data_IF_055899055545
#
_entry.id   IF_055899055545
#
_cell.length_a   1.000
_cell.length_b   1.000
_cell.length_c   1.000
_cell.angle_alpha   90.00
_cell.angle_beta   90.00
_cell.angle_gamma   90.00
#
_symmetry.space_group_name_H-M   'P 1'
#
loop_
_entity.id
_entity.type
_entity.pdbx_description
1 polymer ?
#
# COMPACT_ATOMS: atom_id res chain seq x y z
N UNK A 1 7.23 -4.87 -1.02
CA UNK A 1 7.28 -2.91 -1.34
C UNK A 1 8.97 -2.92 -2.34
N UNK A 2 9.63 -3.31 -0.83
CA UNK A 2 11.74 -2.22 -1.53
C UNK A 2 11.48 -3.60 -2.56
N UNK A 3 12.07 -4.39 -2.90
CA UNK A 3 12.00 -5.45 -3.91
C UNK A 3 11.27 -4.93 -5.52
N UNK A 4 10.11 -4.08 -5.01
CA UNK A 4 9.68 -3.78 -6.46
C UNK A 4 10.12 -2.47 -6.84
N UNK A 5 10.25 -1.19 -5.62
CA UNK A 5 11.84 -0.21 -6.17
C UNK A 5 12.71 -1.11 -6.91
N UNK A 6 13.46 -1.93 -6.12
CA UNK A 6 14.86 -2.11 -7.15
C UNK A 6 14.34 -2.03 -8.44
N UNK A 7 13.69 -3.05 -8.44
CA UNK A 7 13.54 -3.97 -10.30
C UNK A 7 12.67 -2.36 -11.27
N UNK A 8 11.98 -1.58 -10.45
CA UNK A 8 11.51 -0.96 -11.24
C UNK A 8 12.45 0.37 -11.72
N UNK A 9 13.48 0.60 -10.91
CA UNK A 9 14.69 1.29 -11.57
C UNK A 9 15.78 0.79 -12.77
N UNK A 10 15.49 -0.66 -12.95
CA UNK A 10 16.28 -0.99 -14.00
C UNK A 10 15.81 -0.66 -15.09
N UNK A 11 14.79 -0.35 -15.59
CA UNK A 11 14.23 0.53 -17.14
C UNK A 11 15.22 1.72 -16.97
N UNK A 12 15.18 2.31 -16.34
CA UNK A 12 16.42 3.52 -16.17
C UNK A 12 17.66 3.14 -15.93
N UNK A 13 18.11 2.59 -15.70
CA UNK A 13 19.53 1.90 -15.52
C UNK A 13 19.80 1.32 -16.91
N UNK A 14 19.09 0.68 -17.10
CA UNK A 14 19.29 0.24 -18.63
C UNK A 14 19.36 1.46 -19.71
N UNK A 15 18.31 2.22 -19.68
CA UNK A 15 18.46 3.53 -20.90
C UNK A 15 19.44 4.51 -20.60
N UNK A 16 20.07 4.66 -19.26
CA UNK A 16 21.28 5.54 -18.97
C UNK A 16 22.37 4.61 -19.63
N UNK A 17 22.29 3.36 -19.07
CA UNK A 17 23.86 2.64 -19.55
C UNK A 17 23.83 3.05 -20.74
N UNK A 18 22.93 3.20 -21.75
CA UNK A 18 23.44 3.82 -23.39
C UNK A 18 24.30 4.73 -23.40
N UNK A 19 24.68 5.85 -22.44
CA UNK A 19 24.97 6.61 -22.52
C UNK A 19 27.14 6.45 -22.26
N UNK A 20 26.59 5.03 -21.48
CA UNK A 20 28.43 4.51 -21.44
C UNK A 20 29.12 3.64 -22.41
N UNK A 21 27.98 3.53 -23.64
CA UNK A 21 28.39 2.35 -24.72
C UNK A 21 27.78 1.10 -24.26
N UNK A 22 26.96 0.82 -23.72
CA UNK A 22 25.99 -0.33 -23.43
C UNK A 22 25.18 -0.33 -24.57
N UNK A 23 25.46 -1.16 -26.05
CA UNK A 23 24.04 -0.75 -26.67
C UNK A 23 24.14 -2.07 -26.36
N UNK A 24 22.20 -2.59 -27.26
CA UNK A 24 21.75 -3.48 -26.31
C UNK A 24 20.86 -3.90 -28.30
N UNK A 25 20.69 -5.21 -28.41
CA UNK A 25 19.88 -5.43 -29.92
C UNK A 25 18.31 -4.97 -29.85
N UNK A 26 17.90 -5.14 -28.43
CA UNK A 26 15.92 -5.13 -28.31
C UNK A 26 16.37 -4.54 -26.69
N UNK A 27 15.92 -4.03 -26.11
CA UNK A 27 14.69 -3.37 -24.97
C UNK A 27 14.63 -4.42 -24.12
N UNK A 28 15.43 -4.78 -22.67
CA UNK A 28 15.24 -5.93 -21.97
C UNK A 28 13.90 -6.25 -21.54
N UNK A 29 13.07 -7.12 -21.11
CA UNK A 29 11.80 -7.70 -20.92
C UNK A 29 11.85 -8.04 -19.68
N UNK A 30 10.68 -7.24 -19.25
CA UNK A 30 10.20 -7.13 -17.50
C UNK A 30 9.08 -8.37 -17.57
N UNK A 31 9.70 -9.74 -17.22
CA UNK A 31 8.94 -10.81 -16.80
C UNK A 31 8.35 -10.22 -15.25
N UNK A 32 6.47 -9.83 -14.83
CA UNK A 32 6.06 -9.55 -13.88
C UNK A 32 5.95 -11.05 -12.94
N UNK A 33 5.64 -12.31 -13.33
CA UNK A 33 5.23 -13.11 -13.15
C UNK A 33 6.68 -13.85 -12.19
N UNK A 34 7.65 -13.58 -12.72
CA UNK A 34 9.48 -13.95 -12.30
C UNK A 34 9.56 -12.83 -10.83
N UNK A 35 9.17 -11.54 -11.25
CA UNK A 35 9.30 -10.75 -10.02
C UNK A 35 8.59 -11.12 -8.61
N UNK A 36 7.43 -11.09 -8.52
CA UNK A 36 6.24 -11.33 -8.02
C UNK A 36 6.64 -12.84 -7.24
N UNK A 37 6.82 -14.18 -7.84
CA UNK A 37 7.75 -15.21 -7.32
C UNK A 37 9.06 -15.25 -6.46
N UNK A 38 9.83 -14.22 -6.97
CA UNK A 38 11.18 -14.19 -6.68
C UNK A 38 10.82 -13.20 -5.09
N UNK A 39 9.84 -12.02 -5.41
CA UNK A 39 9.23 -11.37 -4.00
C UNK A 39 8.63 -12.16 -2.89
N UNK A 40 7.76 -13.45 -3.23
CA UNK A 40 7.24 -14.29 -2.44
C UNK A 40 8.10 -15.98 -2.22
N UNK A 41 9.27 -16.13 -2.22
CA UNK A 41 9.98 -17.30 -1.85
C UNK A 41 11.17 -16.06 -0.95
N UNK A 42 11.50 -14.75 -0.85
CA UNK A 42 12.13 -14.13 -0.12
C UNK A 42 11.41 -13.71 1.34
N UNK A 43 9.93 -13.37 1.23
CA UNK A 43 8.91 -13.18 1.93
C UNK A 43 8.80 -14.65 2.63
N UNK A 44 8.85 -15.42 1.99
CA UNK A 44 8.80 -17.23 3.46
C UNK A 44 9.96 -17.23 3.79
N UNK A 45 10.88 -17.06 3.57
CA UNK A 45 12.12 -17.17 3.91
C UNK A 45 12.50 -16.56 4.94
N UNK A 46 12.02 -14.93 4.81
CA UNK A 46 12.24 -14.17 6.24
C UNK A 46 11.02 -14.46 6.99
N UNK A 47 10.16 -15.23 6.93
CA UNK A 47 9.19 -15.63 7.64
C UNK A 47 9.51 -16.55 8.36
N UNK A 48 10.21 -17.54 7.67
CA UNK A 48 10.55 -18.79 8.15
C UNK A 48 11.76 -18.49 9.46
N UNK A 49 12.49 -17.45 9.31
CA UNK A 49 13.52 -16.78 10.07
C UNK A 49 12.99 -16.24 11.54
N UNK A 50 11.86 -15.27 11.28
CA UNK A 50 10.97 -14.77 12.18
C UNK A 50 10.36 -15.59 13.30
N UNK A 51 10.02 -17.01 12.50
CA UNK A 51 9.43 -18.20 13.60
C UNK A 51 10.75 -18.83 14.00
N UNK A 52 11.33 -18.96 13.83
CA UNK A 52 12.76 -20.12 14.27
C UNK A 52 13.16 -18.61 15.70
N UNK A 53 13.11 -17.79 15.09
CA UNK A 53 13.81 -16.32 16.11
C UNK A 53 12.94 -16.57 17.40
N UNK A 54 11.51 -16.33 17.04
CA UNK A 54 11.04 -16.89 18.20
C UNK A 54 10.81 -18.09 19.05
N UNK A 55 10.85 -19.17 18.01
CA UNK A 55 11.18 -20.60 18.81
C UNK A 55 12.46 -20.54 20.02
N UNK A 56 13.32 -19.88 19.38
CA UNK A 56 14.43 -19.88 19.86
C UNK A 56 14.55 -18.94 21.35
N UNK A 57 13.76 -18.30 21.55
CA UNK A 57 13.39 -17.09 22.30
C UNK A 57 12.07 -17.46 22.99
N UNK A 58 11.83 -19.22 22.90
CA UNK A 58 10.62 -19.74 23.76
C UNK A 58 9.33 -19.05 23.85
N UNK A 59 9.10 -18.39 22.70
CA UNK A 59 8.09 -17.76 22.55
C UNK A 59 7.23 -18.86 21.96
N UNK A 60 5.68 -18.95 22.69
CA UNK A 60 4.56 -19.89 21.95
C UNK A 60 3.98 -18.41 21.28
N UNK A 61 3.91 -19.03 19.91
CA UNK A 61 2.97 -18.50 18.76
C UNK A 61 1.47 -19.42 18.60
N UNK A 62 0.52 -18.53 19.35
CA UNK A 62 -0.46 -18.97 18.67
C UNK A 62 -1.03 -18.44 17.48
N UNK A 63 -1.61 -19.22 16.27
CA UNK A 63 -2.26 -18.88 15.34
C UNK A 63 -3.58 -18.44 15.18
N UNK A 64 -4.20 -17.07 14.95
CA UNK A 64 -5.57 -17.04 14.99
C UNK A 64 -6.08 -15.23 15.54
N UNK A 65 -7.15 -14.97 15.50
CA UNK A 65 -7.52 -13.94 15.56
C UNK A 65 -7.93 -13.23 17.55
N UNK A 66 -6.93 -12.89 17.98
CA UNK A 66 -6.78 -12.38 19.60
C UNK A 66 -8.12 -11.42 19.90
N UNK A 67 -9.29 -11.61 20.55
CA UNK A 67 -9.92 -10.78 21.18
C UNK A 67 -9.74 -10.55 22.67
N UNK A 68 -9.61 -9.60 23.11
CA UNK A 68 -9.38 -8.96 24.37
C UNK A 68 -11.28 -9.26 25.41
N UNK A 69 -11.14 -10.32 25.97
CA UNK A 69 -12.17 -10.32 26.64
C UNK A 69 -12.40 -9.94 28.22
N UNK A 70 -11.17 -10.13 28.90
CA UNK A 70 -11.26 -9.00 29.73
C UNK A 70 -9.62 -7.98 30.06
N UNK A 71 -9.20 -7.79 31.63
CA UNK A 71 -7.80 -7.39 31.38
C UNK A 71 -6.97 -8.19 31.80
N UNK A 72 -7.32 -9.25 31.84
CA UNK A 72 -6.16 -10.69 31.66
C UNK A 72 -5.96 -11.75 30.78
N UNK A 73 -7.17 -11.51 29.70
CA UNK A 73 -7.48 -12.76 28.81
C UNK A 73 -7.79 -12.44 27.58
N UNK A 74 -7.59 -13.19 26.38
CA UNK A 74 -7.51 -13.15 25.19
C UNK A 74 -8.16 -14.62 24.59
N UNK A 75 -9.01 -14.50 24.06
CA UNK A 75 -9.80 -15.35 23.48
C UNK A 75 -9.21 -15.57 21.80
N UNK A 76 -8.94 -16.74 21.75
CA UNK A 76 -8.16 -17.03 20.44
C UNK A 76 -8.73 -18.22 19.59
N UNK A 77 -9.77 -17.96 19.03
CA UNK A 77 -10.99 -18.89 17.85
C UNK A 77 -11.67 -19.76 19.00
N UNK A 78 -12.22 -19.48 20.21
CA UNK A 78 -12.31 -19.93 21.29
C UNK A 78 -11.78 -20.49 22.47
N UNK A 79 -10.42 -20.39 22.56
CA UNK A 79 -9.71 -21.18 23.10
C UNK A 79 -9.24 -19.34 24.33
N UNK A 80 -9.32 -19.56 25.31
CA UNK A 80 -8.87 -18.44 26.43
C UNK A 80 -7.70 -18.58 26.60
N UNK A 81 -6.70 -17.68 26.60
CA UNK A 81 -5.23 -17.38 27.40
C UNK A 81 -5.03 -16.42 28.37
N UNK A 82 -5.02 -16.38 29.76
CA UNK A 82 -4.16 -15.63 30.46
C UNK A 82 -3.20 -15.25 30.48
N UNK A 83 -3.16 -13.84 30.51
CA UNK A 83 -1.65 -13.32 30.83
C UNK A 83 -1.76 -11.91 31.65
N UNK A 84 -0.48 -11.98 32.77
CA UNK A 84 -0.18 -10.64 33.76
C UNK A 84 -0.52 -9.46 32.26
N UNK A 85 0.32 -9.22 31.18
CA UNK A 85 0.17 -8.02 30.59
C UNK A 85 -0.01 -8.19 29.14
N UNK A 86 -0.77 -7.21 28.35
CA UNK A 86 -1.66 -7.51 27.26
C UNK A 86 -0.98 -6.13 26.44
N UNK A 87 0.14 -6.71 25.64
CA UNK A 87 0.56 -5.76 24.29
C UNK A 87 -0.33 -5.61 23.35
N UNK A 88 -1.19 -4.72 22.76
CA UNK A 88 -1.80 -4.56 21.42
C UNK A 88 -1.27 -3.92 20.46
N UNK A 89 -0.50 -4.74 19.47
CA UNK A 89 0.11 -4.23 18.22
C UNK A 89 -0.19 -4.92 16.92
N UNK A 90 -1.93 -4.35 16.74
CA UNK A 90 -2.46 -4.98 15.74
C UNK A 90 -2.18 -3.80 14.23
N UNK A 91 -1.41 -3.04 14.57
CA UNK A 91 -1.09 -2.11 13.78
C UNK A 91 -2.38 -1.33 12.47
N UNK A 92 -2.37 -0.92 11.38
CA UNK A 92 -3.24 -0.32 10.65
C UNK A 92 -3.80 -0.90 9.49
N UNK A 93 -4.94 -0.91 8.96
CA UNK A 93 -5.39 -0.94 7.68
C UNK A 93 -5.60 0.16 6.45
N UNK A 94 -5.44 -0.33 5.08
CA UNK A 94 -5.74 0.21 4.26
C UNK A 94 -7.10 1.04 4.17
N UNK A 95 -7.35 2.43 3.46
CA UNK A 95 -8.86 3.19 3.80
C UNK A 95 -8.64 3.06 1.90
N UNK A 96 -10.23 2.74 1.48
CA UNK A 96 -10.76 2.86 0.68
C UNK A 96 -12.23 3.32 1.27
N UNK A 97 -12.19 5.02 0.56
CA UNK A 97 -13.57 5.58 0.52
C UNK A 97 -14.81 5.06 -0.28
N UNK A 98 -15.74 5.25 0.60
CA UNK A 98 -17.06 4.48 0.36
C UNK A 98 -17.35 5.52 -1.06
N UNK A 99 -17.56 5.17 -2.09
CA UNK A 99 -17.57 6.27 -3.11
C UNK A 99 -18.53 4.56 -4.27
N UNK A 100 -19.59 5.38 -5.27
CA UNK A 100 -19.60 3.76 -6.33
C UNK A 100 -18.92 3.65 -7.18
N UNK A 101 -18.82 2.10 -7.10
CA UNK A 101 -17.83 1.58 -7.39
C UNK A 101 -16.55 1.19 -7.48
N UNK A 102 -16.52 1.53 -5.95
CA UNK A 102 -15.11 1.60 -4.64
C UNK A 102 -15.30 -0.06 -4.60
N UNK A 103 -16.07 -1.20 -4.68
CA UNK A 103 -15.81 -2.55 -4.73
C UNK A 103 -15.10 -3.00 -6.17
N UNK A 104 -14.43 -2.03 -7.45
CA UNK A 104 -13.66 -2.50 -8.50
C UNK A 104 -12.11 -1.75 -7.95
N UNK A 105 -12.13 -1.12 -6.83
CA UNK A 105 -10.50 -0.78 -5.92
C UNK A 105 -10.15 -1.61 -5.78
N UNK A 106 -8.31 -1.51 -5.98
CA UNK A 106 -7.41 -2.12 -4.48
C UNK A 106 -6.33 -1.35 -4.04
N UNK A 107 -6.30 -1.77 -2.86
CA UNK A 107 -5.23 -1.02 -1.89
C UNK A 107 -3.75 -1.57 -2.30
N UNK A 108 -3.21 -1.16 -1.58
CA UNK A 108 -1.87 -1.14 -1.14
C UNK A 108 -1.66 -2.86 -1.09
N UNK A 109 -2.49 -3.41 -0.24
CA UNK A 109 -1.97 -4.67 -0.25
C UNK A 109 -2.25 -5.45 -1.20
N UNK A 110 -3.28 -5.36 -1.79
CA UNK A 110 -3.91 -6.00 -3.40
C UNK A 110 -2.69 -5.79 -4.24
N UNK A 111 -2.23 -4.41 -4.24
CA UNK A 111 -0.95 -3.80 -5.14
C UNK A 111 0.11 -4.74 -5.02
N UNK A 112 0.64 -5.58 -4.48
CA UNK A 112 1.88 -5.96 -3.99
C UNK A 112 1.67 -7.77 -4.78
N UNK A 113 0.51 -7.91 -4.72
CA UNK A 113 0.05 -9.36 -5.25
C UNK A 113 -0.62 -9.39 -6.41
N UNK A 114 -0.84 -8.36 -7.51
CA UNK A 114 -1.73 -8.41 -8.32
C UNK A 114 -1.27 -9.73 -9.68
N UNK A 115 -2.12 -10.52 -10.15
CA UNK A 115 -1.37 -11.46 -11.33
C UNK A 115 -0.78 -11.02 -12.41
N UNK A 116 -0.99 -9.82 -12.75
CA UNK A 116 -0.15 -9.24 -14.10
C UNK A 116 -0.02 -7.53 -13.57
N UNK A 117 1.22 -7.16 -14.43
CA UNK A 117 1.46 -5.86 -14.34
C UNK A 117 0.24 -5.06 -15.22
N UNK A 118 -0.08 -3.87 -14.33
CA UNK A 118 -1.22 -2.63 -14.89
C UNK A 118 -0.55 -2.43 -16.19
N UNK A 119 -1.34 -1.74 -17.10
CA UNK A 119 -0.94 -1.80 -18.44
C UNK A 119 -1.15 -0.29 -18.29
N UNK A 120 -2.12 0.30 -17.54
CA UNK A 120 -2.87 1.54 -17.59
C UNK A 120 -3.18 1.87 -16.25
N UNK A 121 -2.81 2.71 -14.87
CA UNK A 121 -3.53 2.62 -13.72
C UNK A 121 -3.59 4.21 -13.26
N UNK A 122 -4.67 4.18 -12.38
CA UNK A 122 -4.98 5.64 -11.59
C UNK A 122 -4.62 5.09 -10.35
N UNK A 123 -4.33 6.19 -9.27
CA UNK A 123 -3.70 6.44 -8.39
C UNK A 123 -3.95 7.34 -7.42
N UNK A 124 -4.88 6.75 -6.98
CA UNK A 124 -5.55 8.05 -5.94
C UNK A 124 -4.92 7.98 -4.53
N UNK A 125 -4.13 9.44 -4.01
CA UNK A 125 -3.16 9.69 -3.14
C UNK A 125 -2.08 10.68 -3.24
N UNK A 126 -1.77 11.27 -2.19
CA UNK A 126 -0.61 12.70 -2.37
C UNK A 126 0.54 11.47 -1.05
N UNK A 127 0.17 10.69 -0.14
CA UNK A 127 0.92 10.44 0.57
C UNK A 127 2.40 9.53 -0.44
N UNK A 128 2.86 9.25 0.61
CA UNK A 128 4.48 8.53 0.62
C UNK A 128 4.17 7.07 -0.17
N UNK A 129 2.77 6.42 0.35
CA UNK A 129 2.43 4.90 -0.29
C UNK A 129 2.29 4.98 -1.98
N UNK A 130 1.22 6.16 -1.98
CA UNK A 130 0.98 6.72 -3.65
C UNK A 130 2.15 6.84 -4.07
N UNK A 131 3.06 7.47 -4.04
CA UNK A 131 3.92 7.94 -4.86
C UNK A 131 4.67 6.91 -5.40
N UNK A 132 5.05 6.11 -3.95
CA UNK A 132 5.72 4.71 -3.97
C UNK A 132 5.58 3.45 -4.90
N UNK A 133 4.85 3.35 -5.43
CA UNK A 133 3.66 2.38 -6.25
C UNK A 133 3.96 3.46 -7.20
N UNK A 134 3.10 4.42 -7.69
CA UNK A 134 3.36 5.23 -8.67
C UNK A 134 4.64 4.83 -9.37
N UNK A 135 5.91 5.33 -8.88
CA UNK A 135 7.08 5.46 -9.29
C UNK A 135 7.85 3.55 -9.68
N UNK A 136 7.11 2.74 -8.84
CA UNK A 136 6.90 1.13 -9.30
C UNK A 136 6.52 1.02 -10.62
N UNK A 137 5.38 1.19 -10.91
CA UNK A 137 4.41 0.90 -11.77
C UNK A 137 4.38 1.63 -13.06
N UNK A 138 5.48 3.19 -12.87
CA UNK A 138 6.17 3.48 -14.18
C UNK A 138 7.13 3.20 -14.61
N UNK A 139 8.38 2.93 -13.41
CA UNK A 139 9.20 2.21 -13.82
C UNK A 139 9.20 1.05 -14.34
N UNK A 140 8.00 0.09 -14.09
CA UNK A 140 8.13 -1.19 -15.02
C UNK A 140 6.81 -0.83 -16.33
N UNK A 141 6.75 0.58 -16.77
CA UNK A 141 6.49 0.55 -18.22
C UNK A 141 4.86 1.21 -18.47
N UNK A 142 4.38 0.98 -17.57
CA UNK A 142 2.76 0.91 -16.95
C UNK A 142 2.64 2.88 -17.33
N UNK A 143 1.12 2.75 -17.93
CA UNK A 143 0.85 4.45 -17.74
C UNK A 143 0.54 4.26 -16.65
N UNK A 144 0.53 5.84 -15.76
CA UNK A 144 -0.09 6.33 -14.12
C UNK A 144 -0.56 7.71 -14.36
N UNK A 145 -1.49 7.60 -13.45
CA UNK A 145 -2.19 8.90 -13.23
C UNK A 145 -2.03 8.76 -11.87
N UNK A 146 -1.67 10.11 -11.46
CA UNK A 146 -1.77 10.38 -9.72
C UNK A 146 -2.97 11.22 -9.58
N UNK A 147 -4.29 10.82 -8.51
CA UNK A 147 -4.82 11.71 -8.52
C UNK A 147 -4.73 11.92 -6.99
N UNK A 148 -4.72 13.25 -6.86
CA UNK A 148 -4.68 14.22 -5.66
C UNK A 148 -5.88 15.30 -4.99
N UNK A 149 -6.36 15.60 -3.90
CA UNK A 149 -7.19 16.60 -3.50
C UNK A 149 -6.85 17.58 -3.03
N UNK A 150 -5.02 17.56 -2.72
CA UNK A 150 -4.80 19.00 -2.91
C UNK A 150 -3.55 19.62 -3.61
N UNK A 151 -3.08 20.65 -3.45
CA UNK A 151 -2.04 20.94 -4.70
C UNK A 151 -1.10 20.78 -4.78
N UNK A 152 -0.58 19.94 -3.98
CA UNK A 152 1.02 19.36 -3.86
C UNK A 152 0.81 17.81 -2.91
N UNK A 153 1.55 16.76 -3.71
CA UNK A 153 1.99 15.90 -3.22
C UNK A 153 2.79 15.74 -1.31
N UNK A 154 2.98 14.44 -0.84
CA UNK A 154 3.71 14.55 0.40
C UNK A 154 3.24 15.71 1.59
N UNK A 155 2.29 16.02 1.96
CA UNK A 155 1.93 16.76 3.15
C UNK A 155 2.36 16.75 4.25
N UNK A 156 3.07 17.49 4.72
CA UNK A 156 3.97 17.75 6.01
C UNK A 156 5.32 17.72 6.03
N UNK A 157 5.68 17.78 4.59
CA UNK A 157 6.84 17.27 4.35
C UNK A 157 7.64 18.98 3.68
N UNK A 158 9.19 18.76 3.62
CA UNK A 158 9.33 20.26 3.03
C UNK A 158 9.05 20.39 1.80
N UNK A 159 8.57 21.94 1.60
CA UNK A 159 7.72 22.15 0.58
C UNK A 159 8.46 22.85 -0.69
N UNK A 160 9.74 22.60 -1.20
CA UNK A 160 10.33 22.47 -1.73
C UNK A 160 10.78 21.43 -2.40
N UNK A 161 11.52 20.20 -1.23
CA UNK A 161 11.57 18.70 -1.49
C UNK A 161 9.96 18.02 -2.12
N UNK A 162 8.83 18.70 -2.27
CA UNK A 162 7.40 18.19 -2.87
C UNK A 162 7.40 19.15 -4.03
N UNK A 163 7.51 20.08 -4.63
CA UNK A 163 7.60 20.50 -5.67
C UNK A 163 8.79 19.84 -6.67
N UNK A 164 9.81 19.35 -5.93
CA UNK A 164 11.25 18.45 -6.76
C UNK A 164 10.57 17.41 -6.90
N UNK A 165 9.97 16.71 -6.06
CA UNK A 165 9.37 15.37 -6.18
C UNK A 165 8.39 15.37 -7.53
N UNK A 166 7.55 15.87 -7.42
CA UNK A 166 6.31 16.34 -8.06
C UNK A 166 6.94 16.02 -9.64
N UNK A 167 7.54 17.84 -9.73
CA UNK A 167 8.28 18.10 -11.20
C UNK A 167 9.24 16.61 -11.22
N UNK A 168 9.99 15.89 -11.15
CA UNK A 168 10.52 15.05 -11.34
C UNK A 168 10.16 13.63 -11.90
N UNK A 169 8.98 13.16 -10.98
CA UNK A 169 8.23 12.26 -11.37
C UNK A 169 7.22 12.51 -12.65
N UNK A 170 6.51 13.68 -12.97
CA UNK A 170 6.32 14.26 -14.15
C UNK A 170 6.83 14.20 -15.11
N UNK A 171 8.58 14.81 -15.23
CA UNK A 171 9.20 14.62 -16.29
C UNK A 171 9.52 12.84 -16.34
N UNK A 172 9.49 11.65 -15.98
CA UNK A 172 9.22 10.85 -15.85
C UNK A 172 8.04 10.16 -16.58
N UNK A 173 7.72 10.60 -16.66
CA UNK A 173 5.97 10.31 -17.51
C UNK A 173 4.53 10.23 -16.30
N UNK A 174 5.17 10.04 -15.32
CA UNK A 174 3.80 10.22 -13.97
C UNK A 174 2.77 11.30 -14.53
N UNK A 175 1.51 11.08 -14.55
CA UNK A 175 0.32 12.12 -14.92
C UNK A 175 0.00 12.57 -13.40
N UNK A 176 -0.07 13.84 -13.28
CA UNK A 176 -0.53 14.28 -11.63
C UNK A 176 -1.84 14.99 -12.04
N UNK A 177 -2.98 14.59 -11.49
CA UNK A 177 -4.22 15.34 -11.44
C UNK A 177 -4.38 15.67 -9.57
N UNK A 178 -3.78 17.16 -9.95
CA UNK A 178 -3.81 17.81 -8.42
C UNK A 178 -5.42 18.98 -8.31
N UNK A 179 -5.56 18.64 -7.28
CA UNK A 179 -7.05 19.33 -6.87
C UNK A 179 -8.21 18.48 -7.32
N UNK A 180 -7.99 17.48 -7.68
CA UNK A 180 -9.04 16.67 -8.07
C UNK A 180 -9.03 14.85 -7.22
N UNK A 181 -10.31 14.63 -7.02
CA UNK A 181 -11.04 14.02 -5.78
C UNK A 181 -11.97 13.10 -6.79
N UNK A 182 -11.81 12.20 -6.59
CA UNK A 182 -12.37 10.75 -7.06
C UNK A 182 -13.65 10.90 -6.51
N UNK A 183 -15.00 10.16 -7.62
CA UNK A 183 -16.49 11.00 -7.04
C UNK A 183 -16.98 9.37 -7.54
N UNK A 184 -16.87 8.28 -8.54
CA UNK A 184 -17.30 7.42 -8.52
C UNK A 184 -15.91 6.61 -9.42
N UNK A 185 -16.44 4.95 -9.75
CA UNK A 185 -15.33 4.29 -10.72
C UNK A 185 -16.00 3.26 -10.89
N UNK A 186 -16.54 3.71 -12.75
CA UNK A 186 -17.28 2.79 -13.41
C UNK A 186 -16.56 1.72 -14.52
N UNK A 187 -17.27 0.45 -14.28
CA UNK A 187 -16.35 -0.66 -14.78
C UNK A 187 -17.14 -0.49 -16.34
N UNK A 188 -16.47 -0.61 -17.27
CA UNK A 188 -16.97 -0.71 -18.85
C UNK A 188 -17.09 -2.20 -19.19
N UNK A 189 -17.77 -2.79 -20.76
CA UNK A 189 -18.18 -3.49 -21.17
C UNK A 189 -16.90 -4.47 -21.21
N UNK A 190 -15.63 -3.93 -22.11
CA UNK A 190 -14.73 -4.40 -21.96
C UNK A 190 -13.52 -4.82 -20.94
N UNK A 191 -14.20 -4.41 -19.73
CA UNK A 191 -13.49 -4.52 -18.25
C UNK A 191 -12.65 -3.61 -17.57
N UNK A 192 -12.38 -2.34 -18.34
CA UNK A 192 -11.54 -1.10 -18.25
C UNK A 192 -12.57 -0.51 -17.27
N UNK A 193 -11.56 0.10 -16.66
CA UNK A 193 -12.32 1.09 -15.04
C UNK A 193 -12.08 2.73 -15.76
N UNK A 194 -12.80 3.60 -15.78
CA UNK A 194 -12.78 5.10 -15.73
C UNK A 194 -13.46 5.67 -13.68
N UNK A 195 -12.50 6.24 -13.90
CA UNK A 195 -12.00 7.05 -12.69
C UNK A 195 -12.95 8.79 -13.06
N UNK A 196 -14.24 8.56 -12.38
CA UNK A 196 -15.12 10.08 -12.59
C UNK A 196 -14.53 10.61 -11.51
N UNK A 197 -14.25 11.86 -11.31
CA UNK A 197 -13.79 12.84 -10.45
C UNK A 197 -14.16 14.70 -10.62
N UNK A 198 -13.98 15.12 -9.43
CA UNK A 198 -14.54 16.65 -9.62
C UNK A 198 -14.11 17.45 -10.68
N UNK A 199 -13.56 16.90 -11.56
CA UNK A 199 -12.80 17.77 -12.89
C UNK A 199 -13.56 17.36 -14.24
N UNK A 200 -14.05 15.73 -14.42
CA UNK A 200 -13.84 15.52 -15.44
C UNK A 200 -13.94 13.70 -15.26
N UNK A 201 -13.75 13.20 -16.14
CA UNK A 201 -13.64 11.52 -16.56
C UNK A 201 -12.46 11.09 -16.86
N UNK A 202 -11.46 10.50 -16.35
CA UNK A 202 -10.49 9.71 -17.15
C UNK A 202 -10.88 8.12 -16.96
N UNK A 203 -10.36 7.38 -18.62
CA UNK A 203 -10.94 6.44 -18.85
C UNK A 203 -9.40 5.68 -19.31
N UNK A 204 -9.73 3.94 -19.34
CA UNK A 204 -8.78 2.92 -19.43
C UNK A 204 -8.21 2.42 -19.07
N UNK A 205 -8.19 2.60 -17.79
CA UNK A 205 -7.88 2.26 -16.67
C UNK A 205 -7.66 0.94 -16.43
N UNK A 206 -6.65 0.10 -16.09
CA UNK A 206 -6.59 -1.33 -15.79
C UNK A 206 -7.06 -1.81 -14.23
N UNK A 207 -6.73 -0.83 -13.48
CA UNK A 207 -6.74 -0.86 -12.44
C UNK A 207 -6.68 0.45 -11.87
N UNK A 208 -7.50 0.82 -10.35
CA UNK A 208 -7.75 1.81 -9.86
C UNK A 208 -7.24 1.30 -8.14
N UNK A 209 -6.03 2.57 -7.89
CA UNK A 209 -5.60 1.86 -6.92
C UNK A 209 -5.61 3.37 -5.63
N UNK A 210 -6.59 2.93 -4.50
CA UNK A 210 -6.46 3.85 -3.61
C UNK A 210 -4.97 3.68 -2.65
N UNK A 211 -4.82 4.82 -2.29
CA UNK A 211 -3.45 4.80 -1.24
C UNK A 211 -3.94 6.12 -0.89
N UNK A 212 -4.83 6.00 -0.17
CA UNK A 212 -5.69 7.64 0.33
C UNK A 212 -5.48 7.52 2.39
N UNK A 213 -4.65 6.74 2.57
CA UNK A 213 -4.57 6.70 3.99
C UNK A 213 -4.87 5.20 4.93
N UNK A 214 -4.29 5.21 5.87
CA UNK A 214 -4.88 4.23 7.11
C UNK A 214 -5.46 4.19 8.16
N UNK A 215 -6.22 3.36 8.38
CA UNK A 215 -6.67 3.43 9.97
C UNK A 215 -6.83 2.72 10.85
N UNK A 216 -6.49 2.43 12.10
CA UNK A 216 -5.95 1.69 13.27
C UNK A 216 -6.90 0.45 12.63
N UNK A 217 -6.17 -0.77 13.17
CA UNK A 217 -6.96 -2.01 12.95
C UNK A 217 -7.47 -2.65 14.45
N UNK A 218 -8.20 -1.79 14.95
CA UNK A 218 -8.39 -2.11 16.48
C UNK A 218 -10.31 -2.21 16.81
N UNK A 219 -11.19 -1.98 15.16
CA UNK A 219 -11.92 -2.97 15.35
C UNK A 219 -12.30 -4.23 15.64
N UNK A 220 -13.31 -4.70 16.46
CA UNK A 220 -13.67 -6.12 16.98
C UNK A 220 -12.99 -6.72 17.73
N UNK A 221 -12.30 -6.33 18.78
CA UNK A 221 -10.95 -6.47 19.46
C UNK A 221 -11.29 -6.64 20.59
N UNK A 222 -12.54 -5.96 21.07
CA UNK A 222 -13.31 -6.10 22.55
C UNK A 222 -12.47 -4.83 23.48
N UNK A 223 -11.43 -4.43 22.79
CA UNK A 223 -10.80 -3.25 23.64
C UNK A 223 -11.90 -2.21 24.34
N UNK A 224 -13.06 -2.16 23.75
CA UNK A 224 -13.75 -1.01 24.39
C UNK A 224 -14.87 -1.15 25.65
N UNK A 225 -14.77 -3.03 25.09
CA UNK A 225 -15.82 -3.83 26.53
C UNK A 225 -15.14 -3.60 27.14
N UNK A 226 -13.65 -3.98 27.28
CA UNK A 226 -12.96 -4.18 28.45
C UNK A 226 -12.52 -3.04 29.28
N UNK A 227 -12.61 -1.42 28.57
CA UNK A 227 -12.99 -0.77 29.08
C UNK A 227 -11.01 0.85 29.07
N UNK A 228 -10.45 -0.21 27.75
CA UNK A 228 -9.68 0.98 26.97
C UNK A 228 -9.91 1.73 26.05
N UNK A 229 -9.35 3.11 25.97
CA UNK A 229 -10.01 4.10 25.49
C UNK A 229 -9.37 4.10 24.18
N UNK A 230 -10.01 5.04 23.54
CA UNK A 230 -9.89 5.27 21.39
C UNK A 230 -10.32 6.30 21.37
N UNK A 231 -9.47 6.83 20.55
CA UNK A 231 -9.81 8.27 19.68
C UNK A 231 -11.07 7.78 18.83
N UNK A 232 -11.57 8.76 18.64
CA UNK A 232 -12.35 8.86 17.35
C UNK A 232 -12.55 8.56 15.87
N UNK A 233 -11.15 7.78 15.97
CA UNK A 233 -10.48 7.42 14.42
C UNK A 233 -10.27 6.29 14.70
N UNK A 234 -10.52 5.54 16.32
CA UNK A 234 -10.31 4.20 16.74
C UNK A 234 -8.58 3.70 17.04
N UNK A 235 -8.06 4.79 17.21
CA UNK A 235 -6.48 4.66 17.53
C UNK A 235 -6.42 4.33 19.15
N UNK A 236 -6.39 3.93 19.78
CA UNK A 236 -5.83 3.55 20.92
C UNK A 236 -5.06 4.69 21.95
N UNK A 237 -5.60 5.11 22.73
CA UNK A 237 -4.94 6.39 23.67
C UNK A 237 -4.02 5.59 24.45
N UNK A 238 -2.70 6.33 24.50
CA UNK A 238 -1.62 5.76 25.52
C UNK A 238 -0.85 6.88 26.08
N UNK A 239 -0.16 7.03 26.89
CA UNK A 239 0.90 7.53 27.61
C UNK A 239 1.88 7.63 27.12
N UNK A 240 3.18 8.42 27.67
CA UNK A 240 4.67 8.10 26.62
C UNK A 240 5.27 6.79 27.14
N UNK A 241 4.56 6.00 27.82
CA UNK A 241 4.87 4.89 28.19
C UNK A 241 4.57 3.62 27.10
N UNK A 242 3.77 3.91 26.43
CA UNK A 242 2.79 2.61 25.84
C UNK A 242 1.45 2.70 26.78
N UNK A 243 0.97 2.68 27.91
CA UNK A 243 0.25 2.12 28.18
C UNK A 243 -1.68 2.99 27.98
#
# INVERSE_FOLDING_TARGET
KKLLVYASKYSHEFEESCGFGLNYEAEPKHDWSTLIANKNAELQRLTGIYKNILKNADVTLIEGRGKVVDPHTVDVDGKLYSAKNILISVGGRPFIPDIPGSEYAIDSDAALDLPTKPNKIAIVGGGYIALEFAGIFNGLKSEVHVFIRQKKVLRGFDEEIRDFVCEQMSLRGIEFHTEESPQAIVKSADGSLSLKTTKGTVEGFSHVMFATGRRPNTKNLGLDTVGVKMTKSGAIEVDEFSR
#
